data_IF_461075532790
#
_entry.id   IF_461075532790
#
_cell.length_a   1.000
_cell.length_b   1.000
_cell.length_c   1.000
_cell.angle_alpha   90.00
_cell.angle_beta   90.00
_cell.angle_gamma   90.00
#
_symmetry.space_group_name_H-M   'P 1'
#
loop_
_entity.id
_entity.type
_entity.pdbx_description
1 polymer ?
#
# COMPACT_ATOMS: atom_id res chain seq x y z
N UNK A 1 -12.38 -7.53 -0.33
CA UNK A 1 -12.70 -7.27 -2.20
C UNK A 1 -11.03 -6.53 -1.90
N UNK A 2 -10.51 -6.28 -2.85
CA UNK A 2 -10.03 -5.22 -3.51
C UNK A 2 -9.96 -4.49 -4.49
N UNK A 3 -10.50 -3.18 -3.83
CA UNK A 3 -10.99 -2.23 -4.57
C UNK A 3 -9.94 -1.33 -5.29
N UNK A 4 -9.44 -1.68 -6.78
CA UNK A 4 -8.90 -1.02 -7.66
C UNK A 4 -10.40 0.62 -8.09
N UNK A 5 -9.82 1.37 -7.88
CA UNK A 5 -10.24 2.36 -8.29
C UNK A 5 -10.87 2.87 -9.89
N UNK A 6 -10.36 1.96 -10.79
CA UNK A 6 -10.88 1.70 -12.00
C UNK A 6 -12.25 0.55 -11.96
N UNK A 7 -12.48 0.01 -11.19
CA UNK A 7 -13.98 -1.05 -10.66
C UNK A 7 -14.77 -0.33 -10.61
N UNK A 8 -14.56 1.13 -10.25
CA UNK A 8 -15.50 2.01 -9.55
C UNK A 8 -16.19 2.07 -11.17
N UNK A 9 -15.65 2.84 -12.61
CA UNK A 9 -16.26 3.57 -13.69
C UNK A 9 -16.76 2.22 -14.42
N UNK A 10 -16.72 0.47 -14.60
CA UNK A 10 -17.12 -0.56 -15.16
C UNK A 10 -17.10 -1.62 -13.97
N UNK A 11 -18.28 -1.74 -13.55
CA UNK A 11 -18.62 -3.32 -12.64
C UNK A 11 -18.96 -4.66 -13.54
N UNK A 12 -18.37 -5.46 -13.71
CA UNK A 12 -18.45 -6.29 -14.75
C UNK A 12 -20.06 -7.30 -13.79
N UNK A 13 -20.36 -7.01 -12.71
CA UNK A 13 -21.25 -7.42 -12.04
C UNK A 13 -22.47 -6.61 -11.17
N UNK A 14 -24.12 -6.50 -11.66
CA UNK A 14 -24.68 -6.28 -10.31
C UNK A 14 -24.08 -6.57 -8.99
N UNK A 15 -23.65 -7.29 -8.59
CA UNK A 15 -22.95 -8.15 -7.30
C UNK A 15 -21.63 -7.26 -6.93
N UNK A 16 -20.95 -6.88 -7.51
CA UNK A 16 -20.15 -5.92 -7.31
C UNK A 16 -20.08 -4.68 -6.72
N UNK A 17 -19.30 -4.14 -5.76
CA UNK A 17 -19.49 -3.48 -4.19
C UNK A 17 -19.46 -2.38 -5.09
N UNK A 18 -19.07 -1.66 -6.03
CA UNK A 18 -19.03 -0.35 -6.75
C UNK A 18 -20.18 -0.47 -7.21
N UNK A 19 -20.96 -1.10 -8.35
CA UNK A 19 -22.37 -1.15 -8.42
C UNK A 19 -23.52 -0.88 -6.67
N UNK A 20 -23.33 -2.09 -5.88
CA UNK A 20 -24.14 -1.75 -4.76
C UNK A 20 -24.17 -0.60 -4.30
N UNK A 21 -23.13 0.18 -4.07
CA UNK A 21 -22.98 1.53 -2.97
C UNK A 21 -23.42 2.26 -4.19
N UNK A 22 -23.15 2.43 -5.34
CA UNK A 22 -23.91 3.78 -6.36
C UNK A 22 -25.19 3.13 -6.98
N UNK A 23 -25.46 2.12 -6.85
CA UNK A 23 -27.22 1.63 -6.47
C UNK A 23 -27.79 2.03 -5.27
N UNK A 24 -27.31 1.83 -4.23
CA UNK A 24 -28.07 2.17 -3.08
C UNK A 24 -28.07 3.58 -3.08
N UNK A 25 -26.93 4.14 -2.71
CA UNK A 25 -27.19 5.55 -3.13
C UNK A 25 -27.72 6.44 -3.98
N UNK A 26 -28.14 6.25 -5.13
CA UNK A 26 -28.72 6.70 -6.49
C UNK A 26 -30.53 6.16 -5.84
N UNK A 27 -30.63 5.34 -5.61
CA UNK A 27 -32.05 4.69 -5.49
C UNK A 27 -32.70 5.18 -3.69
N UNK A 28 -31.71 5.64 -2.56
CA UNK A 28 -31.94 6.18 -1.58
C UNK A 28 -32.64 5.15 -0.77
N UNK A 29 -31.77 3.42 -1.27
CA UNK A 29 -32.64 2.26 -0.51
C UNK A 29 -31.43 2.36 0.85
N UNK A 30 -31.57 2.92 1.82
CA UNK A 30 -31.28 2.26 3.18
C UNK A 30 -31.50 0.93 3.86
N UNK A 31 -30.95 0.17 2.95
CA UNK A 31 -30.22 -1.32 3.18
C UNK A 31 -29.42 -1.16 3.97
N UNK A 32 -29.15 -1.31 5.24
CA UNK A 32 -28.40 -1.25 6.12
C UNK A 32 -27.00 -2.05 5.76
N UNK A 33 -25.71 -1.20 5.54
CA UNK A 33 -24.35 -1.57 5.15
C UNK A 33 -23.87 -2.64 6.31
N UNK A 34 -23.50 -3.56 6.40
CA UNK A 34 -22.62 -4.47 6.85
C UNK A 34 -21.79 -3.50 8.40
N UNK A 35 -21.63 -4.25 9.29
CA UNK A 35 -20.76 -3.07 9.97
C UNK A 35 -19.30 -2.71 9.81
N UNK A 36 -18.52 -3.92 8.51
CA UNK A 36 -17.22 -3.32 8.15
C UNK A 36 -17.68 -2.16 7.33
N UNK A 37 -18.67 -2.31 6.40
CA UNK A 37 -19.19 -1.24 5.15
C UNK A 37 -19.09 -0.02 5.87
N UNK A 38 -20.23 -0.17 6.82
CA UNK A 38 -20.06 1.22 7.37
C UNK A 38 -19.16 2.14 8.17
N UNK A 39 -18.14 1.15 8.97
CA UNK A 39 -17.17 1.51 9.64
C UNK A 39 -15.73 1.47 8.52
N UNK A 40 -15.69 1.31 7.11
CA UNK A 40 -14.94 1.49 5.89
C UNK A 40 -15.49 3.32 5.90
N UNK A 41 -16.63 3.35 5.56
CA UNK A 41 -17.42 5.06 5.02
C UNK A 41 -16.72 5.58 6.19
N UNK A 42 -16.96 5.02 7.38
CA UNK A 42 -16.73 6.21 8.41
C UNK A 42 -15.41 6.56 8.40
N UNK A 43 -14.75 5.85 8.79
CA UNK A 43 -12.41 5.90 8.18
C UNK A 43 -12.94 7.09 6.98
N UNK A 44 -13.59 6.77 5.79
CA UNK A 44 -13.75 7.91 4.55
C UNK A 44 -14.28 9.35 4.99
N UNK A 45 -15.02 9.61 6.12
CA UNK A 45 -15.82 10.36 6.37
C UNK A 45 -14.95 10.96 7.58
N UNK A 46 -14.04 10.53 8.50
CA UNK A 46 -12.99 10.90 9.99
C UNK A 46 -14.01 10.53 10.73
N UNK A 47 -15.01 9.63 10.76
CA UNK A 47 -15.85 9.36 11.71
C UNK A 47 -15.02 8.12 12.54
N UNK A 48 -13.87 8.35 13.10
CA UNK A 48 -12.96 7.22 13.24
C UNK A 48 -13.73 6.42 14.63
N UNK A 49 -14.10 7.13 15.81
CA UNK A 49 -14.83 6.48 16.82
C UNK A 49 -15.77 5.72 16.59
N UNK A 50 -16.72 6.13 15.10
CA UNK A 50 -17.85 5.38 14.68
C UNK A 50 -16.89 3.77 14.13
N UNK A 51 -16.13 3.76 13.29
CA UNK A 51 -15.20 2.52 13.29
C UNK A 51 -15.58 2.25 13.86
N UNK A 52 -14.49 2.68 15.51
CA UNK A 52 -14.41 1.69 15.98
C UNK A 52 -14.75 1.60 17.20
N UNK A 53 -16.35 1.95 16.82
CA UNK A 53 -17.81 1.44 17.98
C UNK A 53 -18.20 -0.45 16.93
N UNK A 54 -17.99 0.08 15.32
CA UNK A 54 -18.76 -1.37 14.39
C UNK A 54 -17.74 -2.03 14.93
N UNK A 55 -16.49 -2.29 14.50
CA UNK A 55 -15.59 -3.16 14.39
C UNK A 55 -15.28 -3.77 16.27
N UNK A 56 -15.04 -3.13 16.72
CA UNK A 56 -14.14 -3.30 17.98
C UNK A 56 -15.02 -4.61 19.19
N UNK A 57 -16.15 -4.98 18.67
CA UNK A 57 -16.86 -5.77 19.33
C UNK A 57 -16.61 -7.07 18.62
N UNK A 58 -16.79 -7.08 17.45
CA UNK A 58 -16.08 -8.53 16.54
C UNK A 58 -14.56 -8.61 16.49
N UNK A 59 -13.71 -8.03 16.80
CA UNK A 59 -12.30 -7.92 16.42
C UNK A 59 -11.88 -9.09 16.07
N UNK A 60 -12.26 -10.38 16.74
CA UNK A 60 -11.26 -12.05 16.50
C UNK A 60 -12.40 -12.67 15.41
N UNK A 61 -13.83 -11.98 14.61
CA UNK A 61 -13.90 -12.50 13.67
C UNK A 61 -13.57 -11.53 12.16
N UNK A 62 -12.82 -10.27 12.82
CA UNK A 62 -12.85 -9.85 11.38
C UNK A 62 -12.10 -10.29 10.26
N UNK A 63 -12.16 -9.89 9.09
CA UNK A 63 -10.75 -10.05 8.24
C UNK A 63 -9.92 -9.13 8.20
N UNK A 64 -8.69 -9.83 7.32
CA UNK A 64 -7.69 -8.88 7.33
C UNK A 64 -7.96 -7.62 6.93
N UNK A 65 -9.09 -7.08 6.08
CA UNK A 65 -9.14 -5.44 5.72
C UNK A 65 -9.77 -4.85 6.95
N UNK A 66 -10.70 -5.65 7.26
CA UNK A 66 -11.48 -4.98 8.56
C UNK A 66 -10.87 -4.50 9.61
N UNK A 67 -9.54 -5.68 10.26
CA UNK A 67 -9.07 -5.33 10.75
C UNK A 67 -8.03 -4.33 11.12
N UNK A 68 -7.39 -4.31 9.79
CA UNK A 68 -6.55 -2.61 9.27
C UNK A 68 -7.60 -1.91 9.31
N UNK A 69 -8.76 -1.93 9.03
CA UNK A 69 -9.54 -0.36 8.93
C UNK A 69 -9.65 0.02 10.55
N UNK A 70 -9.87 -1.01 10.95
CA UNK A 70 -10.18 -0.72 12.65
C UNK A 70 -8.47 -0.22 13.16
N UNK A 71 -7.50 -0.53 12.73
CA UNK A 71 -6.26 -0.21 13.52
C UNK A 71 -6.36 1.35 12.87
N UNK A 72 -6.19 1.32 11.51
CA UNK A 72 -6.37 3.07 10.97
C UNK A 72 -7.27 3.72 11.68
N UNK A 73 -7.69 3.18 11.97
CA UNK A 73 -9.45 4.42 13.09
C UNK A 73 -8.49 4.55 14.24
N UNK A 74 -8.04 3.50 15.05
CA UNK A 74 -7.33 3.87 16.51
C UNK A 74 -6.26 4.80 16.41
N UNK A 75 -5.31 4.27 15.26
CA UNK A 75 -4.05 5.42 15.37
C UNK A 75 -4.63 7.06 14.81
N UNK A 76 -5.75 6.95 13.87
CA UNK A 76 -6.21 8.43 13.80
C UNK A 76 -6.56 9.43 14.84
N UNK A 77 -7.46 8.59 16.00
CA UNK A 77 -7.45 8.99 17.20
C UNK A 77 -5.90 8.85 18.25
N UNK A 78 -4.88 8.64 17.84
CA UNK A 78 -4.10 8.69 18.74
C UNK A 78 -3.75 7.88 19.86
N UNK A 79 -4.47 6.61 19.70
CA UNK A 79 -4.18 4.92 19.85
C UNK A 79 -2.81 4.25 19.13
N UNK A 80 -1.82 4.71 18.64
CA UNK A 80 -1.14 4.33 17.98
C UNK A 80 -0.47 2.69 18.06
N UNK A 81 -0.24 2.61 19.71
CA UNK A 81 0.41 1.08 20.02
C UNK A 81 -1.03 0.16 20.14
N UNK A 82 -1.91 0.51 20.20
CA UNK A 82 -3.55 -0.22 19.88
C UNK A 82 -3.70 -0.41 18.86
N UNK A 83 -3.35 0.39 17.40
CA UNK A 83 -3.47 0.23 16.62
C UNK A 83 -2.43 -1.23 15.70
N UNK A 84 -1.07 -0.98 16.39
CA UNK A 84 -0.22 -2.08 15.89
C UNK A 84 -0.59 -3.41 16.81
N UNK A 85 -1.21 -3.65 18.29
CA UNK A 85 -1.54 -4.66 18.87
C UNK A 85 -2.56 -5.60 18.48
N UNK A 86 -3.80 -4.45 18.05
CA UNK A 86 -4.79 -5.36 17.77
C UNK A 86 -4.50 -6.21 16.10
N UNK A 87 -3.28 -5.71 15.54
CA UNK A 87 -3.39 -6.66 14.14
C UNK A 87 -1.94 -7.83 14.85
N UNK A 88 -1.38 -7.52 15.91
CA UNK A 88 -0.48 -8.75 15.73
C UNK A 88 -1.49 -9.68 17.20
N UNK A 89 -2.25 -9.28 17.71
CA UNK A 89 -2.98 -9.93 18.41
C UNK A 89 -4.34 -10.72 17.12
N UNK A 90 -4.79 -10.39 16.49
CA UNK A 90 -5.44 -11.10 15.32
C UNK A 90 -4.40 -12.18 14.30
N UNK A 91 -3.55 -11.82 14.23
CA UNK A 91 -2.43 -12.21 13.61
C UNK A 91 -2.08 -13.97 14.33
N UNK A 92 -2.46 -14.15 15.85
CA UNK A 92 -2.12 -15.03 16.70
C UNK A 92 -2.75 -16.08 16.08
N UNK A 93 -4.43 -15.58 16.17
CA UNK A 93 -5.75 -16.37 15.45
C UNK A 93 -5.44 -16.79 14.53
N UNK A 94 -4.67 -15.92 13.44
CA UNK A 94 -5.05 -15.75 11.61
C UNK A 94 -3.93 -16.34 11.53
N UNK A 95 -2.87 -17.60 12.36
CA UNK A 95 -1.26 -17.22 11.66
C UNK A 95 -1.30 -17.60 10.07
N UNK A 96 -2.02 -18.45 9.13
CA UNK A 96 -2.27 -18.74 7.89
C UNK A 96 -2.09 -17.36 6.77
N UNK A 97 -2.79 -15.97 7.37
CA UNK A 97 -2.77 -14.59 7.01
C UNK A 97 -1.98 -13.81 7.41
N UNK A 98 -0.97 -13.89 8.32
CA UNK A 98 -0.57 -12.95 9.23
C UNK A 98 0.17 -11.94 8.65
N UNK A 99 -0.14 -10.57 8.63
CA UNK A 99 0.29 -9.43 8.54
C UNK A 99 1.61 -9.12 9.23
N UNK A 100 2.13 -7.93 8.42
CA UNK A 100 2.94 -7.33 8.95
C UNK A 100 2.22 -6.08 9.42
N UNK A 101 2.44 -5.80 11.03
CA UNK A 101 1.26 -4.44 11.73
C UNK A 101 1.46 -3.19 10.89
N UNK A 102 2.74 -2.76 11.17
CA UNK A 102 3.72 -1.96 11.07
C UNK A 102 3.68 -1.45 9.29
N UNK A 103 3.98 -2.47 8.23
CA UNK A 103 4.33 -1.91 6.80
C UNK A 103 2.69 -2.09 6.49
N UNK A 104 1.59 -2.26 6.81
CA UNK A 104 0.34 -2.41 6.18
C UNK A 104 -0.33 -1.30 6.94
N UNK A 105 -0.02 -0.73 8.18
CA UNK A 105 -0.45 0.40 8.76
C UNK A 105 0.23 1.49 8.01
N UNK A 106 1.42 1.56 7.55
CA UNK A 106 2.08 2.77 6.91
C UNK A 106 1.88 2.68 5.97
N UNK A 107 1.43 1.56 4.86
CA UNK A 107 0.84 1.34 3.14
C UNK A 107 -0.22 2.38 3.32
N UNK A 108 -1.23 2.17 4.59
CA UNK A 108 -2.57 2.84 4.82
C UNK A 108 -2.24 4.44 4.69
N UNK A 109 -1.72 4.61 5.54
CA UNK A 109 -1.19 6.12 5.65
C UNK A 109 -0.64 6.63 4.35
N UNK A 110 0.35 6.34 3.74
CA UNK A 110 1.44 6.54 2.73
C UNK A 110 -0.24 6.92 1.77
N UNK A 111 -1.09 5.66 1.50
CA UNK A 111 -2.27 6.13 0.28
C UNK A 111 -2.88 7.02 0.63
N UNK A 112 -3.62 7.02 1.89
CA UNK A 112 -4.16 8.52 2.55
C UNK A 112 -3.42 9.69 2.14
N UNK A 113 -2.24 10.00 2.44
CA UNK A 113 -1.45 10.96 2.03
C UNK A 113 -1.47 11.46 0.67
N UNK A 114 -1.55 10.21 -0.14
CA UNK A 114 -1.10 10.52 -1.90
C UNK A 114 -2.77 11.18 -2.23
N UNK A 115 -3.84 10.82 -1.51
CA UNK A 115 -5.02 11.36 -1.98
C UNK A 115 -5.41 12.78 -1.50
N UNK A 116 -5.12 12.79 -0.19
CA UNK A 116 -5.48 14.22 1.19
C UNK A 116 -4.16 15.08 1.44
N UNK A 117 -3.03 14.62 1.05
CA UNK A 117 -2.08 15.19 1.26
C UNK A 117 -1.53 15.91 2.31
N UNK A 118 -1.86 15.20 3.13
CA UNK A 118 -1.86 15.60 5.13
C UNK A 118 -0.52 14.95 5.35
N UNK A 119 0.10 16.42 6.37
CA UNK A 119 2.00 15.88 6.40
C UNK A 119 1.74 15.09 7.43
N UNK A 120 1.08 14.84 8.03
CA UNK A 120 0.81 14.09 9.48
C UNK A 120 0.82 12.15 9.28
N UNK A 121 0.20 12.19 7.74
CA UNK A 121 0.56 11.23 7.40
C UNK A 121 1.54 10.55 6.68
N UNK A 122 2.29 11.50 5.61
CA UNK A 122 3.69 11.12 5.37
C UNK A 122 4.39 11.04 6.44
N UNK A 123 4.92 12.23 7.41
CA UNK A 123 5.52 11.48 8.70
C UNK A 123 5.50 10.52 9.62
N UNK A 124 4.36 10.01 9.87
CA UNK A 124 3.95 8.64 10.75
C UNK A 124 4.10 7.74 9.77
N UNK A 125 3.79 7.74 8.17
CA UNK A 125 3.99 6.43 7.19
C UNK A 125 5.78 6.32 7.12
N UNK A 126 6.36 7.56 7.38
CA UNK A 126 7.88 7.42 7.10
C UNK A 126 8.62 6.88 8.18
N UNK A 127 7.49 7.41 9.81
CA UNK A 127 8.79 6.79 10.85
C UNK A 127 8.26 5.17 11.06
N UNK A 128 6.96 4.60 10.43
CA UNK A 128 6.43 3.27 10.81
C UNK A 128 7.40 2.51 9.83
N UNK A 129 7.51 2.79 8.48
CA UNK A 129 8.51 2.11 7.45
C UNK A 129 9.91 2.14 8.46
N UNK A 130 10.58 3.08 8.42
CA UNK A 130 12.17 3.44 8.79
C UNK A 130 11.78 2.64 10.52
N UNK A 131 11.11 2.25 11.15
CA UNK A 131 11.31 1.48 12.44
C UNK A 131 11.14 0.35 12.37
N UNK A 132 10.08 -0.17 11.09
CA UNK A 132 10.00 -1.70 10.77
C UNK A 132 11.12 -1.98 10.11
N UNK A 133 11.84 -1.28 9.33
CA UNK A 133 13.48 -1.47 8.63
C UNK A 133 14.13 -1.99 9.34
N UNK A 134 14.62 -1.03 10.39
CA UNK A 134 15.55 -1.11 11.84
C UNK A 134 15.55 -2.62 12.12
N UNK A 135 13.82 -2.76 12.57
CA UNK A 135 13.50 -3.81 13.00
C UNK A 135 13.77 -5.33 12.35
N UNK A 136 13.15 -5.15 11.12
CA UNK A 136 13.40 -5.99 10.27
C UNK A 136 14.98 -6.63 9.80
N UNK A 137 15.73 -5.93 9.51
CA UNK A 137 17.43 -5.87 9.96
C UNK A 137 17.82 -6.19 10.68
N UNK A 138 17.38 -6.21 12.13
CA UNK A 138 17.99 -6.28 13.30
C UNK A 138 17.61 -8.27 13.80
N UNK A 139 16.48 -8.43 13.26
CA UNK A 139 16.03 -9.47 12.93
C UNK A 139 16.75 -10.54 11.75
N UNK A 140 16.83 -10.17 11.49
CA UNK A 140 17.21 -10.53 9.28
C UNK A 140 16.23 -11.30 8.95
N UNK A 141 14.88 -10.51 8.56
CA UNK A 141 13.88 -10.99 8.33
C UNK A 141 13.92 -9.92 7.02
N UNK A 142 14.85 -10.31 5.75
CA UNK A 142 15.11 -9.80 4.26
C UNK A 142 13.54 -9.44 3.70
N UNK A 143 13.01 -10.43 3.95
CA UNK A 143 11.50 -10.24 3.19
C UNK A 143 10.60 -8.55 3.79
N UNK A 144 10.60 -8.46 4.86
CA UNK A 144 10.25 -7.40 5.50
C UNK A 144 11.34 -5.85 5.37
N UNK A 145 12.73 -6.01 5.04
CA UNK A 145 13.60 -5.77 5.26
C UNK A 145 13.81 -4.88 3.88
N UNK A 146 13.85 -5.23 3.01
CA UNK A 146 13.39 -4.68 1.30
C UNK A 146 12.45 -4.07 1.00
N UNK A 147 10.92 -4.99 1.79
CA UNK A 147 9.52 -4.03 1.32
C UNK A 147 9.32 -2.57 2.57
N UNK A 148 10.53 -2.67 3.57
CA UNK A 148 10.17 -0.99 4.41
C UNK A 148 11.41 -0.27 3.45
N UNK A 149 12.74 -0.86 3.13
CA UNK A 149 13.37 -0.10 3.05
C UNK A 149 12.67 0.63 1.12
N UNK A 150 12.18 0.18 0.45
CA UNK A 150 11.98 0.86 -0.95
C UNK A 150 10.93 1.58 -0.55
N UNK A 151 9.97 1.23 0.25
CA UNK A 151 8.76 2.54 1.22
C UNK A 151 9.70 3.49 1.44
N UNK A 152 10.76 3.41 2.34
CA UNK A 152 11.10 4.72 2.56
C UNK A 152 12.04 5.08 1.82
N UNK A 153 12.76 4.38 1.25
CA UNK A 153 13.07 5.20 -0.16
C UNK A 153 12.22 6.09 -0.92
N UNK A 154 11.17 5.70 -1.74
CA UNK A 154 9.94 6.23 -2.24
C UNK A 154 9.29 7.37 -1.39
N UNK A 155 9.49 7.30 0.35
CA UNK A 155 8.24 8.38 0.55
C UNK A 155 10.04 9.52 0.88
N UNK A 156 10.74 9.30 0.79
CA UNK A 156 12.13 10.26 0.98
C UNK A 156 12.17 11.12 -0.42
N UNK A 157 12.18 9.88 -1.68
CA UNK A 157 12.08 10.72 -2.90
C UNK A 157 11.04 11.68 -3.52
N UNK A 158 9.66 11.41 -2.93
CA UNK A 158 8.62 12.56 -2.82
C UNK A 158 8.08 13.42 -2.01
N UNK A 159 9.23 13.51 -1.06
CA UNK A 159 9.22 14.31 0.28
C UNK A 159 9.10 15.55 -0.01
N UNK A 160 7.77 16.32 0.64
CA UNK A 160 7.75 17.79 -0.03
C UNK A 160 8.48 19.10 0.78
N UNK A 161 9.89 17.87 1.54
CA UNK A 161 10.32 18.99 2.15
C UNK A 161 12.06 18.11 1.66
N UNK A 162 12.68 18.91 1.17
CA UNK A 162 14.54 19.08 0.91
C UNK A 162 14.78 18.29 1.90
N UNK A 163 14.99 18.71 3.28
CA UNK A 163 15.75 18.17 4.31
C UNK A 163 14.75 17.82 5.54
N UNK A 164 14.69 16.58 4.84
CA UNK A 164 14.11 15.12 5.99
C UNK A 164 14.62 15.03 6.78
N UNK A 165 15.11 15.75 8.16
CA UNK A 165 15.92 15.36 9.30
C UNK A 165 16.63 14.33 9.34
N UNK A 166 17.71 13.31 9.44
CA UNK A 166 17.54 12.03 9.50
C UNK A 166 18.94 11.46 9.19
N UNK A 167 19.15 10.87 9.17
CA UNK A 167 20.61 10.02 8.28
C UNK A 167 19.99 8.93 7.72
N UNK A 168 18.83 8.98 7.18
CA UNK A 168 18.43 8.03 6.02
C UNK A 168 18.25 8.81 4.73
N UNK A 169 19.45 8.70 3.79
CA UNK A 169 18.62 8.92 1.98
C UNK A 169 18.38 7.75 1.27
N UNK A 170 17.86 8.51 0.33
CA UNK A 170 17.19 7.68 -1.18
C UNK A 170 18.13 6.56 -1.47
N UNK A 171 19.57 7.07 -1.48
CA UNK A 171 20.14 6.45 -1.95
C UNK A 171 20.65 5.09 -1.09
N UNK A 172 20.93 5.58 0.40
CA UNK A 172 21.34 4.90 1.19
C UNK A 172 20.06 3.09 1.13
N UNK A 173 18.85 3.78 0.85
CA UNK A 173 17.85 3.16 1.21
C UNK A 173 17.42 2.22 0.06
N UNK A 174 17.76 2.58 -1.19
CA UNK A 174 17.99 2.01 -2.31
C UNK A 174 18.96 0.91 -2.30
N UNK A 175 20.53 1.20 -2.01
CA UNK A 175 20.94 0.45 -1.60
C UNK A 175 20.58 -1.01 -0.25
N UNK A 176 20.03 -0.72 0.69
CA UNK A 176 19.77 -1.28 1.27
C UNK A 176 18.61 -2.31 1.01
N UNK A 177 17.63 -1.87 0.34
CA UNK A 177 16.40 -2.74 -0.40
C UNK A 177 16.87 -3.61 -1.19
N UNK A 178 18.08 -3.13 -2.40
CA UNK A 178 18.78 -4.11 -3.28
C UNK A 178 19.46 -5.16 -2.61
N UNK A 179 20.39 -4.71 -1.59
CA UNK A 179 21.46 -5.90 -0.61
C UNK A 179 19.73 -6.87 -0.23
N UNK A 180 19.05 -6.26 0.83
CA UNK A 180 18.15 -7.17 0.83
C UNK A 180 17.26 -8.31 0.13
N UNK A 181 17.17 -7.76 -1.26
CA UNK A 181 16.94 -8.45 -2.44
C UNK A 181 17.60 -9.68 -2.99
N UNK A 182 19.29 -9.22 -2.55
CA UNK A 182 19.99 -10.46 -3.19
C UNK A 182 20.01 -11.48 -2.17
N UNK A 183 19.71 -11.46 -0.94
CA UNK A 183 19.59 -12.83 0.00
C UNK A 183 18.29 -13.05 0.31
N UNK A 184 17.18 -12.61 -0.02
CA UNK A 184 16.41 -12.69 -0.10
C UNK A 184 15.89 -13.68 -1.00
N UNK A 185 14.90 -14.80 -1.18
CA UNK A 185 14.22 -15.77 -1.67
C UNK A 185 13.31 -14.86 -2.79
N UNK A 186 14.06 -15.07 -3.79
CA UNK A 186 13.34 -14.39 -5.23
C UNK A 186 12.23 -14.76 -5.22
N UNK A 187 10.88 -13.83 -5.64
CA UNK A 187 9.81 -13.95 -5.55
C UNK A 187 9.16 -12.66 -6.80
N UNK A 188 8.02 -12.50 -6.68
CA UNK A 188 7.09 -10.97 -7.46
C UNK A 188 7.80 -9.77 -6.63
N UNK A 189 7.40 -10.17 -5.61
CA UNK A 189 8.19 -8.85 -4.40
C UNK A 189 9.58 -8.28 -4.93
N UNK A 190 10.59 -9.37 -4.94
CA UNK A 190 11.95 -8.97 -5.12
C UNK A 190 12.40 -8.24 -6.29
N UNK A 191 11.87 -8.79 -7.52
CA UNK A 191 11.90 -8.20 -8.84
C UNK A 191 11.38 -7.14 -8.63
N UNK A 192 10.04 -6.86 -8.20
CA UNK A 192 9.63 -5.61 -8.15
C UNK A 192 10.66 -4.33 -7.04
N UNK A 193 10.79 -4.50 -6.51
CA UNK A 193 11.66 -3.75 -5.37
C UNK A 193 12.68 -3.61 -6.40
N UNK A 194 13.49 -4.10 -6.74
CA UNK A 194 14.81 -4.10 -7.93
C UNK A 194 14.05 -3.27 -8.80
N UNK A 195 13.08 -3.10 -9.71
CA UNK A 195 12.40 -2.24 -10.60
C UNK A 195 12.48 -1.12 -10.01
N UNK A 196 11.56 -0.92 -9.23
CA UNK A 196 11.28 0.74 -8.22
C UNK A 196 12.39 1.17 -8.17
N UNK A 197 13.82 0.52 -7.45
CA UNK A 197 14.80 0.61 -7.15
C UNK A 197 15.90 1.40 -8.63
N UNK A 198 15.63 0.54 -9.43
CA UNK A 198 16.15 1.13 -10.57
C UNK A 198 15.56 2.77 -11.34
N UNK A 199 14.02 2.81 -10.99
CA UNK A 199 13.36 3.96 -11.34
C UNK A 199 13.70 4.89 -10.86
N UNK A 200 14.01 4.72 -9.21
CA UNK A 200 14.80 5.38 -8.36
C UNK A 200 16.14 6.32 -9.54
N UNK A 201 17.22 5.17 -9.01
CA UNK A 201 18.23 5.73 -9.73
C UNK A 201 17.79 5.77 -11.20
N UNK A 202 16.83 6.25 -12.26
CA UNK A 202 16.87 6.80 -13.36
C UNK A 202 17.34 5.67 -14.56
N UNK A 203 17.21 4.37 -14.14
CA UNK A 203 17.38 2.82 -14.95
C UNK A 203 16.47 2.68 -15.36
N UNK A 204 15.84 3.31 -16.52
CA UNK A 204 14.57 2.97 -17.03
C UNK A 204 14.39 1.28 -17.44
N UNK A 205 15.26 1.12 -18.32
CA UNK A 205 15.58 -0.38 -19.38
C UNK A 205 15.73 -1.51 -18.34
N UNK A 206 16.53 -1.28 -17.40
CA UNK A 206 16.57 -2.79 -16.21
C UNK A 206 15.30 -2.73 -15.30
N UNK A 207 15.00 -1.49 -14.99
CA UNK A 207 13.83 -1.63 -14.00
C UNK A 207 12.58 -2.25 -14.90
N UNK A 208 12.30 -1.61 -16.47
CA UNK A 208 11.48 -2.20 -17.31
C UNK A 208 11.50 -4.45 -16.80
N UNK A 209 12.55 -4.22 -17.88
CA UNK A 209 13.30 -5.36 -17.36
C UNK A 209 12.65 -6.69 -15.64
N UNK A 210 12.85 -5.54 -14.62
CA UNK A 210 12.50 -6.38 -13.53
C UNK A 210 11.60 -6.31 -13.59
N UNK A 211 10.78 -5.66 -13.16
CA UNK A 211 8.99 -5.22 -13.68
C UNK A 211 8.13 -6.19 -14.60
N UNK A 212 8.52 -6.79 -15.72
CA UNK A 212 8.66 -8.12 -16.55
C UNK A 212 8.53 -9.43 -15.73
N UNK A 213 9.75 -9.53 -15.36
CA UNK A 213 10.01 -10.54 -14.44
C UNK A 213 9.12 -10.49 -12.95
N UNK A 214 8.61 -9.54 -12.79
CA UNK A 214 8.00 -9.24 -11.36
C UNK A 214 6.68 -9.75 -11.95
N UNK A 215 5.90 -8.81 -12.90
CA UNK A 215 4.55 -9.61 -13.53
C UNK A 215 4.30 -11.30 -13.98
N UNK A 216 5.71 -12.22 -14.89
CA UNK A 216 5.63 -12.76 -14.94
C UNK A 216 5.04 -14.11 -13.60
N UNK A 217 6.11 -13.66 -12.34
CA UNK A 217 5.66 -14.65 -11.27
C UNK A 217 4.72 -14.18 -10.40
N UNK A 218 3.55 -12.78 -10.56
CA UNK A 218 3.01 -12.56 -9.69
C UNK A 218 1.65 -13.39 -10.23
N UNK A 219 0.90 -13.70 -8.83
CA UNK A 219 -0.63 -14.68 -8.67
C UNK A 219 -1.53 -14.40 -8.89
N UNK A 220 -1.78 -12.83 -8.54
CA UNK A 220 -2.81 -12.52 -8.85
C UNK A 220 -3.25 -10.88 -9.65
N UNK A 221 -3.87 -10.26 -10.21
CA UNK A 221 -4.10 -9.17 -11.00
C UNK A 221 -4.10 -8.24 -9.56
N UNK A 222 -4.11 -8.32 -8.41
CA UNK A 222 -4.23 -7.42 -7.47
C UNK A 222 -2.45 -6.77 -6.84
N UNK A 223 -1.28 -8.35 -7.43
CA UNK A 223 -0.24 -7.96 -7.33
C UNK A 223 0.70 -7.72 -8.55
N UNK A 224 0.09 -7.17 -9.77
CA UNK A 224 0.16 -6.67 -10.89
C UNK A 224 0.02 -4.86 -10.67
N UNK A 225 -1.06 -4.89 -10.29
CA UNK A 225 -2.03 -3.66 -10.01
C UNK A 225 -0.87 -2.43 -8.65
N UNK A 226 -0.53 -3.09 -7.65
CA UNK A 226 0.02 -3.45 -6.72
C UNK A 226 1.32 -2.35 -7.31
N UNK A 227 1.92 -3.27 -8.05
CA UNK A 227 3.50 -3.15 -8.34
C UNK A 227 3.21 -1.43 -9.55
N UNK A 228 2.41 -2.02 -10.41
CA UNK A 228 2.29 -0.74 -11.45
C UNK A 228 1.64 0.28 -10.54
N UNK A 229 0.75 0.74 -10.11
CA UNK A 229 1.01 1.70 -8.85
C UNK A 229 1.94 2.46 -8.53
N UNK A 230 2.91 1.35 -7.72
CA UNK A 230 4.09 1.88 -7.71
C UNK A 230 4.69 2.64 -8.50
N UNK A 231 4.98 1.72 -9.78
CA UNK A 231 6.09 2.31 -11.03
C UNK A 231 5.29 3.17 -11.70
N UNK A 232 4.44 3.70 -11.96
CA UNK A 232 3.62 4.97 -12.43
C UNK A 232 3.90 6.03 -10.81
N UNK A 233 4.22 6.01 -10.25
CA UNK A 233 3.93 6.98 -9.17
C UNK A 233 5.68 7.51 -9.26
N UNK A 234 6.45 6.61 -8.81
CA UNK A 234 8.04 6.54 -8.74
C UNK A 234 8.50 7.26 -10.22
N UNK A 235 7.65 6.69 -11.65
CA UNK A 235 8.51 7.19 -12.60
C UNK A 235 7.97 8.15 -12.72
N UNK A 236 6.61 9.14 -12.52
CA UNK A 236 5.91 9.86 -12.72
C UNK A 236 7.34 11.63 -12.40
N UNK A 237 7.53 10.85 -11.04
CA UNK A 237 8.09 11.87 -10.27
C UNK A 237 9.87 12.15 -10.70
N UNK A 238 10.18 10.96 -11.37
CA UNK A 238 11.84 10.68 -11.71
C UNK A 238 11.85 10.93 -13.36
N UNK A 239 10.99 10.96 -14.11
CA UNK A 239 10.72 11.30 -15.77
C UNK A 239 9.92 11.68 -15.65
N UNK A 240 9.11 12.10 -15.21
CA UNK A 240 7.60 12.91 -15.66
C UNK A 240 7.00 11.95 -16.45
N UNK A 241 5.67 12.65 -17.01
CA UNK A 241 5.04 11.66 -17.89
C UNK A 241 5.19 10.96 -19.11
N UNK A 242 6.27 11.23 -19.68
CA UNK A 242 7.22 10.75 -20.78
C UNK A 242 7.01 8.69 -20.99
N UNK A 243 7.06 8.26 -19.89
CA UNK A 243 7.79 7.15 -19.52
C UNK A 243 6.44 6.24 -19.33
N UNK A 244 5.17 6.78 -18.87
CA UNK A 244 4.06 6.23 -18.53
C UNK A 244 3.83 5.01 -19.44
N UNK A 245 3.84 5.09 -20.88
CA UNK A 245 3.36 4.27 -21.79
C UNK A 245 3.92 2.74 -21.43
N UNK A 246 5.26 3.13 -21.29
CA UNK A 246 6.27 1.88 -21.26
C UNK A 246 6.36 1.05 -19.91
N UNK A 247 5.93 1.38 -18.90
CA UNK A 247 5.17 1.08 -17.57
C UNK A 247 4.31 0.66 -17.78
N UNK A 248 3.00 1.07 -18.40
CA UNK A 248 2.16 0.23 -18.70
C UNK A 248 2.44 -1.25 -19.71
N UNK A 249 3.02 -0.76 -20.82
CA UNK A 249 3.72 -1.77 -21.58
C UNK A 249 4.26 -3.05 -20.57
N UNK A 250 5.60 -2.65 -20.46
CA UNK A 250 5.62 -3.46 -19.20
C UNK A 250 4.61 -4.23 -18.29
N UNK A 251 3.83 -4.18 -17.78
CA UNK A 251 2.64 -4.77 -17.16
C UNK A 251 1.74 -5.00 -17.86
N UNK A 252 1.59 -4.73 -19.28
CA UNK A 252 0.64 -5.32 -20.37
C UNK A 252 -0.96 -5.03 -20.15
N UNK A 253 -0.98 -3.51 -19.98
CA UNK A 253 -1.65 -2.65 -19.72
C UNK A 253 -1.78 -2.23 -21.38
N UNK A 254 -2.93 -1.99 -21.96
CA UNK A 254 -3.10 -1.48 -23.52
C UNK A 254 -3.50 0.21 -23.23
N UNK A 255 -2.12 1.05 -23.25
CA UNK A 255 -2.57 2.40 -23.74
C UNK A 255 -3.22 2.50 -24.97
N UNK A 256 -5.04 2.44 -25.11
CA UNK A 256 -5.85 2.82 -26.33
C UNK A 256 -5.06 4.69 -26.48
N UNK A 257 -4.30 4.46 -27.88
CA UNK A 257 -4.26 5.94 -28.33
C UNK A 257 -5.57 6.53 -28.60
N UNK A 258 -5.68 7.70 -27.64
CA UNK A 258 -6.85 8.15 -27.88
C UNK A 258 -6.60 9.07 -29.36
N UNK A 259 -7.11 8.55 -30.61
CA UNK A 259 -6.40 9.30 -31.96
C UNK A 259 -7.64 10.18 -32.08
#
# INVERSE_FOLDING_TARGET
MPGNHLEIVHPDSTDHYSYKLLYKILTNTRGAFSAVESARLAVENREFQEAINLLMPGVDDLDANAIVTLALALESIGFDKDAEDVIERWNTTHARSALDPVGVLAGRLKRRWLVGRQQKDFDRALELYSDGFKQAEEKKNHDQAYYHAINVAYLLLVSPDEDVEGALTVEYMVERALYHVEVAQENQWTYATIGEAFLIQGKLEESLEAYGKAKALANTLRECDSMHMQAVAVSSHVFGDKVSKQIDEAFGYVSESVS
#
